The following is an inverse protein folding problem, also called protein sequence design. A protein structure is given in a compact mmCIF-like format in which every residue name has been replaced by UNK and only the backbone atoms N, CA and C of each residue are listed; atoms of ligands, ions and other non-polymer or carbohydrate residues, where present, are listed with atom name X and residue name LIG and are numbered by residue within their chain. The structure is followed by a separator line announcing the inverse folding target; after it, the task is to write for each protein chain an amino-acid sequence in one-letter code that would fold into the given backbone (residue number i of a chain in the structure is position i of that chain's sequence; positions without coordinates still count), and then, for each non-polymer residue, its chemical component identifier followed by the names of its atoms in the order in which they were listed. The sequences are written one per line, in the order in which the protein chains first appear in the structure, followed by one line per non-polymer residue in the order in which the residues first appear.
data_IF_267651791805
#
_entry.id   IF_267651791805
#
_cell.length_a   1.000
_cell.length_b   1.000
_cell.length_c   1.000
_cell.angle_alpha   90.00
_cell.angle_beta   90.00
_cell.angle_gamma   90.00
#
_symmetry.space_group_name_H-M   'P 1'
#
loop_
_entity.id
_entity.type
_entity.pdbx_description
1 polymer ?
#
# COMPACT_ATOMS: atom_id res chain seq x y z
N UNK A 1 2.73 18.97 22.83
CA UNK A 1 2.33 17.70 22.56
C UNK A 1 0.68 18.43 22.25
N UNK A 2 -0.14 17.63 21.31
CA UNK A 2 -1.42 17.89 21.05
C UNK A 2 -2.28 16.50 21.03
N UNK A 3 -3.06 16.33 22.10
CA UNK A 3 -3.07 14.91 22.80
C UNK A 3 -4.46 14.62 21.69
N UNK A 4 -5.27 15.15 21.58
CA UNK A 4 -6.47 15.11 20.26
C UNK A 4 -6.49 14.79 18.95
N UNK A 5 -4.70 14.71 19.00
CA UNK A 5 -4.20 14.44 17.30
C UNK A 5 -3.29 13.17 17.72
N UNK A 6 -2.60 12.99 18.76
CA UNK A 6 -2.15 12.03 19.31
C UNK A 6 -2.57 10.61 19.57
N UNK A 7 -2.45 9.22 18.54
CA UNK A 7 -3.21 8.19 18.99
C UNK A 7 -2.02 7.40 18.97
N UNK A 8 -2.06 5.98 20.11
CA UNK A 8 -1.35 5.04 20.43
C UNK A 8 -1.72 4.06 19.68
N UNK A 9 -0.66 3.09 18.80
CA UNK A 9 -0.51 1.81 18.47
C UNK A 9 -0.03 0.59 19.16
N UNK A 10 -0.40 -0.33 19.74
CA UNK A 10 0.35 -1.39 20.24
C UNK A 10 0.75 -2.53 19.76
N UNK A 11 1.92 -3.40 19.04
CA UNK A 11 1.91 -3.92 18.17
C UNK A 11 1.83 -4.97 18.75
N UNK A 12 1.27 -6.29 18.95
CA UNK A 12 1.31 -7.20 19.51
C UNK A 12 1.13 -8.86 18.87
N UNK A 13 1.47 -10.12 19.12
CA UNK A 13 1.46 -10.95 18.42
C UNK A 13 0.50 -11.85 19.16
N UNK A 14 -0.48 -11.16 20.03
CA UNK A 14 -1.47 -11.83 20.54
C UNK A 14 -2.75 -11.29 19.47
N UNK A 15 -3.86 -12.10 19.95
CA UNK A 15 -5.13 -11.89 18.58
C UNK A 15 -6.06 -10.46 19.33
N UNK A 16 -5.95 -10.50 20.89
CA UNK A 16 -6.66 -9.30 21.01
C UNK A 16 -5.49 -8.47 21.55
N UNK A 17 -4.86 -6.80 20.97
CA UNK A 17 -4.03 -5.80 21.27
C UNK A 17 -3.85 -5.69 23.11
N UNK A 18 -3.44 -6.14 23.30
CA UNK A 18 -2.98 -5.39 24.93
C UNK A 18 -3.52 -3.83 24.82
N UNK A 19 -4.01 -3.60 26.55
CA UNK A 19 -4.43 -2.46 26.50
C UNK A 19 -3.27 -1.77 27.39
N UNK A 20 -3.14 -0.69 26.96
CA UNK A 20 -1.72 0.18 27.01
C UNK A 20 -2.37 1.35 27.14
N UNK A 21 -2.17 2.42 28.29
CA UNK A 21 -2.67 3.86 28.97
C UNK A 21 -1.55 4.46 28.79
N UNK A 22 -1.73 5.35 28.00
CA UNK A 22 -0.37 6.02 27.95
C UNK A 22 -0.92 7.18 28.45
N UNK A 23 -0.30 8.55 29.42
CA UNK A 23 -0.97 9.36 29.40
C UNK A 23 -0.13 10.88 28.97
N UNK A 24 -0.46 12.26 28.25
CA UNK A 24 -0.14 13.10 27.89
C UNK A 24 -0.56 14.06 28.66
N UNK A 25 0.21 15.22 30.03
CA UNK A 25 -0.58 15.77 30.80
C UNK A 25 -2.10 15.63 31.33
N UNK A 26 -1.97 14.32 31.66
CA UNK A 26 -2.76 13.66 32.16
C UNK A 26 -4.57 13.54 31.50
N UNK A 27 -3.93 13.63 30.30
CA UNK A 27 -4.80 13.01 29.34
C UNK A 27 -4.59 11.86 28.92
N UNK A 28 -5.45 10.76 28.97
CA UNK A 28 -5.46 9.41 28.02
C UNK A 28 -5.60 9.47 26.54
N UNK A 29 -4.28 9.05 26.37
CA UNK A 29 -4.59 9.07 24.57
C UNK A 29 -5.71 8.03 24.23
N UNK A 30 -5.85 7.87 23.11
CA UNK A 30 -6.85 6.94 22.29
C UNK A 30 -6.05 5.76 21.97
N UNK A 31 -6.11 4.53 22.22
CA UNK A 31 -5.44 3.44 21.52
C UNK A 31 -6.33 2.68 20.19
N UNK A 32 -5.79 2.55 19.25
CA UNK A 32 -6.08 2.40 17.80
C UNK A 32 -5.49 1.36 17.23
N UNK A 33 -6.57 0.57 16.34
CA UNK A 33 -5.74 -0.82 15.67
C UNK A 33 -4.79 -0.80 14.74
N UNK A 34 -5.47 0.65 14.11
CA UNK A 34 -4.36 1.34 12.84
C UNK A 34 -4.36 2.30 12.42
N UNK A 35 -3.15 3.11 12.40
CA UNK A 35 -3.03 4.61 12.50
C UNK A 35 -2.12 4.55 11.47
N UNK A 36 -2.56 5.70 10.05
CA UNK A 36 -1.74 6.30 9.05
C UNK A 36 -0.55 7.24 9.74
N UNK A 37 0.63 7.13 9.90
CA UNK A 37 1.59 7.80 9.51
C UNK A 37 2.33 8.00 8.39
N UNK A 38 2.44 9.19 8.08
CA UNK A 38 2.66 9.77 6.64
C UNK A 38 2.82 9.05 5.58
N UNK A 39 1.35 8.89 5.11
CA UNK A 39 1.19 8.03 4.26
C UNK A 39 0.62 6.18 4.60
N UNK A 40 1.16 5.74 5.51
CA UNK A 40 1.90 4.51 5.65
C UNK A 40 0.69 3.79 6.88
N UNK A 41 0.15 2.99 7.00
CA UNK A 41 -0.58 2.58 7.69
C UNK A 41 0.14 1.19 8.48
N UNK A 42 0.45 1.79 9.43
CA UNK A 42 0.67 0.88 10.90
C UNK A 42 -0.10 -0.13 11.47
N UNK A 43 -0.30 -1.18 11.14
CA UNK A 43 -1.27 -2.01 11.89
C UNK A 43 -0.72 -2.78 13.62
N UNK A 44 -1.47 -2.96 14.37
CA UNK A 44 -1.78 -3.67 15.61
C UNK A 44 -0.90 -5.14 15.41
N UNK A 45 -1.24 -5.69 14.12
CA UNK A 45 -0.93 -6.99 14.30
C UNK A 45 0.81 -6.95 13.87
N UNK A 46 1.24 -5.52 13.32
CA UNK A 46 2.50 -5.65 12.49
C UNK A 46 2.37 -6.08 11.45
N UNK A 47 1.61 -6.66 11.07
CA UNK A 47 1.50 -7.11 9.09
C UNK A 47 1.79 -5.36 8.35
N UNK A 48 1.89 -5.93 7.15
CA UNK A 48 2.32 -4.75 6.27
C UNK A 48 0.79 -5.53 5.00
N UNK A 49 0.04 -6.57 5.75
CA UNK A 49 -1.05 -6.98 4.17
C UNK A 49 -1.71 -5.99 3.71
N UNK A 50 -2.24 -4.87 4.75
CA UNK A 50 -3.41 -3.76 4.60
C UNK A 50 -2.53 -2.34 4.18
N UNK A 51 -1.18 -2.10 4.64
CA UNK A 51 -0.58 -0.99 3.84
C UNK A 51 -0.33 -1.57 2.19
N UNK A 52 0.25 -2.79 1.69
CA UNK A 52 0.37 -2.81 0.67
C UNK A 52 -0.72 -2.72 -0.30
N UNK A 53 -2.11 -3.65 1.03
CA UNK A 53 -3.34 -3.32 -0.05
C UNK A 53 -4.43 -2.19 -0.95
N UNK A 54 -3.55 -1.07 0.22
CA UNK A 54 -3.97 -0.16 0.00
C UNK A 54 -3.17 0.68 -1.00
N UNK A 55 -1.90 0.38 -1.42
CA UNK A 55 -0.85 0.77 -1.98
C UNK A 55 -1.01 0.27 -3.22
N UNK A 56 -1.86 -0.77 -3.70
CA UNK A 56 -2.18 -1.82 -4.28
C UNK A 56 -4.09 -1.00 -5.09
N UNK A 57 -4.32 -0.88 -4.33
CA UNK A 57 -5.64 0.11 -5.07
C UNK A 57 -4.96 1.40 -5.43
N UNK A 58 -4.40 2.17 -5.16
CA UNK A 58 -3.64 3.47 -5.16
C UNK A 58 -2.87 3.27 -6.50
N UNK A 59 -2.15 2.30 -6.73
CA UNK A 59 -1.59 1.95 -7.75
C UNK A 59 -2.24 1.77 -9.43
N UNK A 60 -3.81 1.34 -8.80
CA UNK A 60 -4.55 0.51 -9.65
C UNK A 60 -5.37 2.03 -9.95
N UNK A 61 -6.48 3.15 -9.18
CA UNK A 61 -6.56 4.01 -9.39
C UNK A 61 -5.69 5.01 -10.35
N UNK A 62 -4.04 5.35 -10.41
CA UNK A 62 -3.04 5.74 -11.32
C UNK A 62 -3.26 5.25 -12.44
N UNK A 63 -3.20 4.11 -12.48
CA UNK A 63 -2.81 3.00 -13.86
C UNK A 63 -4.48 3.68 -14.76
N UNK A 64 -5.94 3.54 -14.36
CA UNK A 64 -7.09 3.72 -14.84
C UNK A 64 -7.04 5.51 -15.10
N UNK A 65 -6.77 6.26 -14.45
CA UNK A 65 -6.02 7.90 -14.63
C UNK A 65 -5.31 7.69 -15.55
N UNK A 66 -4.22 7.48 -16.22
CA UNK A 66 -3.30 7.25 -17.14
C UNK A 66 -3.56 6.23 -18.61
N UNK A 67 -4.96 5.34 -18.22
CA UNK A 67 -5.15 4.02 -19.32
C UNK A 67 -5.34 4.80 -20.88
N UNK A 68 -5.45 6.13 -20.78
CA UNK A 68 -5.31 6.73 -22.70
C UNK A 68 -3.56 6.46 -23.14
N UNK A 69 -2.77 6.95 -21.97
CA UNK A 69 -1.60 6.75 -22.65
C UNK A 69 -0.68 5.36 -22.32
N UNK A 70 -0.87 5.01 -21.20
CA UNK A 70 -0.80 3.37 -20.88
C UNK A 70 -1.51 2.37 -21.75
N UNK A 71 -2.39 2.71 -22.54
CA UNK A 71 -3.00 1.50 -22.94
C UNK A 71 -3.20 1.62 -25.15
N UNK A 72 -2.46 2.88 -25.00
CA UNK A 72 -2.31 3.57 -26.69
C UNK A 72 -1.51 2.72 -27.40
N UNK A 73 -2.05 1.79 -28.35
CA UNK A 73 -1.63 1.30 -29.80
C UNK A 73 -0.38 1.94 -30.31
N UNK A 74 -0.45 3.39 -30.30
CA UNK A 74 0.40 4.43 -31.07
C UNK A 74 1.51 5.11 -30.45
N UNK A 75 1.50 4.29 -29.51
CA UNK A 75 2.76 5.03 -28.12
C UNK A 75 3.94 2.96 -28.29
N UNK A 76 4.82 3.73 -28.38
CA UNK A 76 5.62 2.25 -28.38
C UNK A 76 5.71 1.64 -27.07
N UNK A 77 5.62 0.28 -26.87
CA UNK A 77 5.59 -0.28 -25.45
C UNK A 77 6.60 0.38 -24.60
N UNK A 78 8.06 0.66 -25.19
CA UNK A 78 9.03 0.90 -24.28
C UNK A 78 8.67 1.94 -23.65
N UNK A 79 7.97 2.99 -23.90
CA UNK A 79 7.45 4.33 -23.71
C UNK A 79 6.56 4.50 -22.65
N UNK A 80 5.61 3.37 -22.99
CA UNK A 80 4.31 2.90 -21.98
C UNK A 80 5.23 2.24 -20.88
N UNK A 81 5.77 1.16 -20.94
CA UNK A 81 7.02 0.62 -19.50
C UNK A 81 7.42 1.71 -18.90
N UNK A 82 8.20 2.88 -19.72
CA UNK A 82 8.96 3.95 -19.09
C UNK A 82 7.66 4.68 -17.84
N UNK A 83 6.53 4.91 -18.07
CA UNK A 83 5.58 5.60 -17.73
C UNK A 83 4.90 4.48 -16.89
N UNK A 84 4.80 3.58 -16.79
CA UNK A 84 4.49 2.59 -15.08
C UNK A 84 5.35 2.60 -14.74
N UNK A 85 6.65 2.74 -14.95
CA UNK A 85 7.97 2.70 -13.98
C UNK A 85 8.11 3.91 -13.15
N UNK A 86 7.86 4.68 -13.94
CA UNK A 86 8.06 6.28 -13.38
C UNK A 86 6.75 6.95 -12.45
N UNK A 87 5.36 6.84 -12.80
CA UNK A 87 4.09 7.35 -12.15
C UNK A 87 3.52 6.30 -11.59
N UNK A 88 3.60 4.63 -11.93
CA UNK A 88 2.98 3.78 -11.23
C UNK A 88 3.39 3.03 -10.27
N UNK A 89 4.58 2.49 -10.74
CA UNK A 89 5.63 2.02 -10.10
C UNK A 89 6.20 2.25 -8.23
N UNK A 90 6.09 3.67 -8.05
CA UNK A 90 6.50 4.49 -7.13
C UNK A 90 5.62 4.54 -6.00
N UNK A 91 3.88 4.36 -6.66
CA UNK A 91 3.22 4.62 -6.10
C UNK A 91 2.99 3.16 -5.19
N UNK A 92 3.06 2.12 -5.84
CA UNK A 92 2.60 0.75 -5.87
C UNK A 92 3.73 0.36 -4.21
N UNK A 93 5.10 1.11 -4.57
CA UNK A 93 6.30 0.69 -3.77
C UNK A 93 6.51 1.44 -2.61
N UNK A 94 5.84 2.52 -2.63
CA UNK A 94 6.00 3.77 -1.65
C UNK A 94 5.76 2.74 0.35
N UNK A 95 6.76 3.03 0.54
CA UNK A 95 7.28 2.50 2.26
C UNK A 95 7.62 1.13 2.01
N UNK A 96 8.10 0.81 0.81
CA UNK A 96 8.39 -0.63 0.78
C UNK A 96 9.65 -0.89 1.22
N UNK A 97 10.77 0.24 2.15
CA UNK A 97 11.36 -0.19 3.26
C UNK A 97 11.05 -0.52 4.47
N UNK A 98 10.05 -0.02 4.92
CA UNK A 98 9.28 -0.72 6.49
C UNK A 98 8.72 -2.05 5.85
N UNK A 99 8.10 -2.68 4.73
CA UNK A 99 7.82 -3.92 4.67
C UNK A 99 8.33 -5.10 5.03
N UNK A 100 7.92 -5.44 6.04
CA UNK A 100 8.20 -7.10 6.26
C UNK A 100 7.31 -7.83 5.04
N UNK A 101 8.55 -8.47 4.26
CA UNK A 101 8.30 -9.28 2.88
C UNK A 101 7.89 -10.63 3.15
N UNK A 102 7.39 -11.12 2.75
CA UNK A 102 6.26 -12.78 2.81
C UNK A 102 6.12 -13.13 1.88
N UNK A 103 6.56 -14.41 1.74
CA UNK A 103 5.89 -15.21 0.28
C UNK A 103 4.69 -14.84 -0.37
N UNK A 104 3.56 -14.47 0.40
CA UNK A 104 2.41 -14.41 0.25
C UNK A 104 2.31 -13.04 -0.08
N UNK A 105 3.02 -11.66 0.17
CA UNK A 105 3.14 -10.47 0.05
C UNK A 105 3.86 -10.47 -1.26
N UNK A 106 5.00 -11.59 -1.55
CA UNK A 106 5.69 -10.96 -2.65
C UNK A 106 4.78 -11.90 -4.11
N UNK A 107 4.27 -12.86 -3.91
CA UNK A 107 3.18 -13.21 -4.28
C UNK A 107 2.07 -11.95 -5.39
N UNK A 108 1.68 -11.75 -3.94
CA UNK A 108 1.08 -10.63 -4.05
C UNK A 108 1.07 -9.29 -4.97
N UNK A 109 2.83 -8.86 -4.79
CA UNK A 109 2.84 -7.44 -5.91
C UNK A 109 3.33 -8.11 -6.91
N UNK A 110 3.84 -9.43 -7.32
CA UNK A 110 4.04 -10.22 -8.57
C UNK A 110 2.59 -10.25 -9.16
N UNK A 111 1.48 -10.51 -8.89
CA UNK A 111 -0.17 -10.26 -9.13
C UNK A 111 -0.18 -9.18 -9.67
N UNK A 112 0.36 -8.16 -9.15
CA UNK A 112 -0.52 -6.89 -9.19
C UNK A 112 0.38 -6.26 -10.28
N UNK A 113 2.26 -6.55 -10.20
CA UNK A 113 2.14 -5.92 -12.07
C UNK A 113 2.35 -6.44 -12.65
N UNK A 114 1.79 -8.16 -13.21
CA UNK A 114 1.17 -8.67 -13.83
C UNK A 114 -0.20 -8.01 -14.47
N UNK A 115 -1.25 -7.68 -13.61
CA UNK A 115 -2.31 -7.07 -13.66
C UNK A 115 -1.73 -5.70 -14.51
N UNK A 116 -0.88 -4.66 -14.11
CA UNK A 116 -0.71 -3.66 -14.93
C UNK A 116 -0.12 -3.93 -16.62
N UNK A 117 0.71 -4.87 -16.41
CA UNK A 117 1.65 -5.57 -18.07
C UNK A 117 0.47 -6.07 -18.76
N UNK A 118 -0.16 -6.83 -18.23
CA UNK A 118 -1.50 -7.58 -18.80
C UNK A 118 -2.07 -6.33 -19.56
N UNK A 119 -2.92 -5.36 -19.00
CA UNK A 119 -3.78 -4.28 -19.41
C UNK A 119 -3.24 -3.37 -20.18
N UNK A 120 -1.41 -2.95 -20.20
CA UNK A 120 -0.97 -2.47 -20.50
C UNK A 120 -1.14 -2.83 -22.13
N UNK A 121 -0.41 -4.52 -22.40
CA UNK A 121 -0.56 -4.85 -23.48
C UNK A 121 -1.85 -5.43 -23.88
N UNK A 122 -2.81 -5.52 -23.29
CA UNK A 122 -4.39 -5.59 -23.59
C UNK A 122 -4.40 -7.53 -24.07
N UNK A 123 -3.24 -7.99 -23.45
CA UNK A 123 -3.49 -9.74 -23.10
C UNK A 123 -4.57 -9.55 -22.34
N UNK A 124 -5.82 -11.17 -22.62
CA UNK A 124 -6.73 -11.66 -22.35
C UNK A 124 -6.10 -12.53 -21.18
N UNK A 125 -7.39 -12.89 -20.11
CA UNK A 125 -7.30 -13.86 -18.95
C UNK A 125 -7.91 -15.55 -20.21
N UNK A 126 -6.27 -16.05 -20.41
CA UNK A 126 -6.61 -17.49 -21.15
C UNK A 126 -7.32 -18.50 -19.65
N UNK A 127 -8.02 -18.80 -20.06
CA UNK A 127 -8.86 -20.28 -19.02
C UNK A 127 -7.90 -20.98 -19.45
#
# INVERSE_FOLDING_TARGET
MNSKKTEVVVISRKQESPKCDIFINKVKLKQTEKFKYLGTIISNDGKTNREISARTAQAKINFQKMKTILTNKHISIETRKRALQCYIEPVLMYGCEAWTISKQIQNKLEATEMWFLRRMLRIPWNK
#
